data_IF_872007721310
#
_entry.id   IF_872007721310
#
_cell.length_a   1.000
_cell.length_b   1.000
_cell.length_c   1.000
_cell.angle_alpha   90.00
_cell.angle_beta   90.00
_cell.angle_gamma   90.00
#
_symmetry.space_group_name_H-M   'P 1'
#
loop_
_entity.id
_entity.type
_entity.pdbx_description
1 polymer ?
#
# COMPACT_ATOMS: atom_id res chain seq x y z
N UNK A 1 -6.50 -23.85 24.19
CA UNK A 1 -5.52 -23.27 24.80
C UNK A 1 -5.27 -21.72 23.78
N UNK A 2 -5.64 -20.91 24.64
CA UNK A 2 -5.89 -19.42 23.96
C UNK A 2 -4.65 -18.61 23.61
N UNK A 3 -3.86 -19.04 24.47
CA UNK A 3 -2.47 -18.34 24.79
C UNK A 3 -1.42 -19.12 24.10
N UNK A 4 -1.53 -20.18 24.37
CA UNK A 4 -0.93 -20.91 22.85
C UNK A 4 -0.67 -20.71 21.46
N UNK A 5 -2.03 -20.71 21.24
CA UNK A 5 -1.94 -20.34 19.66
C UNK A 5 -1.24 -19.29 19.44
N UNK A 6 -2.05 -18.41 20.37
CA UNK A 6 -1.72 -16.63 20.18
C UNK A 6 0.06 -16.92 19.76
N UNK A 7 0.63 -17.22 20.65
CA UNK A 7 2.12 -17.48 20.88
C UNK A 7 2.80 -18.05 19.68
N UNK A 8 2.24 -19.16 19.48
CA UNK A 8 2.52 -20.01 18.17
C UNK A 8 2.16 -19.24 17.06
N UNK A 9 0.92 -18.95 17.04
CA UNK A 9 0.53 -17.68 15.80
C UNK A 9 1.94 -16.69 15.47
N UNK A 10 2.01 -16.21 16.68
CA UNK A 10 3.38 -14.98 17.01
C UNK A 10 4.41 -15.25 15.90
N UNK A 11 5.30 -16.62 16.40
CA UNK A 11 6.08 -17.22 16.20
C UNK A 11 6.38 -17.47 14.41
N UNK A 12 5.11 -17.80 13.93
CA UNK A 12 4.80 -18.86 12.44
C UNK A 12 4.26 -17.78 11.48
N UNK A 13 4.33 -15.89 12.21
CA UNK A 13 4.33 -14.99 11.30
C UNK A 13 5.57 -14.22 11.02
N UNK A 14 6.26 -14.82 12.06
CA UNK A 14 7.57 -13.84 11.19
C UNK A 14 8.50 -14.82 10.21
N UNK A 15 8.55 -13.92 9.05
CA UNK A 15 9.22 -14.54 8.13
C UNK A 15 10.66 -14.87 8.39
N UNK A 16 11.34 -16.72 7.90
CA UNK A 16 12.41 -17.07 8.00
C UNK A 16 13.37 -16.39 7.30
N UNK A 17 13.19 -15.69 6.01
CA UNK A 17 14.25 -14.92 5.46
C UNK A 17 13.90 -13.48 4.95
N UNK A 18 14.86 -12.80 4.82
CA UNK A 18 14.54 -11.10 3.89
C UNK A 18 13.99 -11.38 2.67
N UNK A 19 13.74 -12.36 2.18
CA UNK A 19 13.60 -12.53 0.94
C UNK A 19 12.33 -11.77 0.13
N UNK A 20 11.65 -11.82 1.12
CA UNK A 20 10.25 -10.73 1.03
C UNK A 20 9.92 -9.57 0.69
N UNK A 21 11.30 -8.59 1.52
CA UNK A 21 11.11 -7.63 1.54
C UNK A 21 12.32 -7.36 0.04
N UNK A 22 13.53 -7.79 -0.01
CA UNK A 22 14.28 -7.78 -0.72
C UNK A 22 13.64 -8.16 -2.63
N UNK A 23 12.59 -9.14 -2.28
CA UNK A 23 11.71 -8.75 -3.96
C UNK A 23 10.56 -7.98 -3.71
N UNK A 24 10.52 -6.86 -2.24
CA UNK A 24 9.94 -5.99 -2.45
C UNK A 24 10.83 -4.90 -2.92
N UNK A 25 11.54 -4.52 -2.38
CA UNK A 25 12.71 -3.58 -2.74
C UNK A 25 13.09 -3.97 -4.39
N UNK A 26 13.40 -4.93 -5.16
CA UNK A 26 13.73 -5.00 -6.43
C UNK A 26 12.33 -5.07 -7.22
N UNK A 27 11.12 -4.91 -7.10
CA UNK A 27 9.94 -4.39 -7.46
C UNK A 27 9.79 -3.19 -7.31
N UNK A 28 10.03 -2.31 -5.96
CA UNK A 28 9.86 -1.25 -5.49
C UNK A 28 11.42 -0.19 -6.37
N UNK A 29 12.58 -1.03 -7.07
CA UNK A 29 13.08 -0.04 -8.06
C UNK A 29 12.51 0.39 -9.38
N UNK A 30 11.09 -0.03 -9.52
CA UNK A 30 10.87 0.85 -10.20
C UNK A 30 10.50 2.66 -10.08
N UNK A 31 9.60 2.48 -8.41
CA UNK A 31 9.49 3.29 -8.11
C UNK A 31 10.00 4.14 -7.15
N UNK A 32 11.67 3.68 -7.12
CA UNK A 32 12.66 4.34 -6.44
C UNK A 32 13.72 5.45 -7.60
N UNK A 33 13.52 4.71 -8.69
CA UNK A 33 14.31 5.69 -9.30
C UNK A 33 13.27 5.88 -11.06
N UNK A 34 12.08 5.49 -10.74
CA UNK A 34 11.14 6.29 -12.33
C UNK A 34 10.99 7.76 -12.31
N UNK A 35 10.82 7.74 -10.36
CA UNK A 35 10.68 9.41 -9.94
C UNK A 35 11.18 10.02 -9.43
N UNK A 36 12.14 11.25 -10.23
CA UNK A 36 13.23 11.85 -10.01
C UNK A 36 12.49 12.91 -9.33
N UNK A 37 11.68 12.89 -9.31
CA UNK A 37 10.27 13.90 -8.29
C UNK A 37 10.51 13.27 -6.42
N UNK A 38 11.08 14.50 -5.56
CA UNK A 38 11.75 14.67 -4.46
C UNK A 38 10.36 13.21 -3.48
N UNK A 39 9.99 12.20 -3.94
CA UNK A 39 8.86 11.79 -3.00
C UNK A 39 9.74 11.84 -1.60
N UNK A 40 9.01 11.97 -0.75
CA UNK A 40 9.85 11.55 0.78
C UNK A 40 9.39 9.64 0.90
N UNK A 41 10.08 9.55 2.05
CA UNK A 41 10.84 7.66 2.48
C UNK A 41 9.01 7.51 2.83
N UNK A 42 8.39 8.76 3.34
CA UNK A 42 6.79 8.03 3.22
C UNK A 42 5.92 8.09 2.52
N UNK A 43 5.78 9.00 1.35
CA UNK A 43 5.07 8.75 0.45
C UNK A 43 5.66 7.22 -0.08
N UNK A 44 6.77 7.40 -0.41
CA UNK A 44 7.42 5.30 -0.87
C UNK A 44 7.27 4.22 -0.07
N UNK A 45 6.66 4.70 1.10
CA UNK A 45 6.49 3.61 1.95
C UNK A 45 4.49 3.04 1.90
N UNK A 46 3.86 4.75 1.87
CA UNK A 46 2.14 4.60 1.37
C UNK A 46 2.10 3.73 -0.15
N UNK A 47 3.35 4.29 -1.13
CA UNK A 47 2.54 3.27 -2.19
C UNK A 47 3.10 1.82 -2.13
N UNK A 48 3.94 1.31 -1.39
CA UNK A 48 4.28 0.45 -1.52
C UNK A 48 3.46 -0.73 -0.67
N UNK A 49 2.76 0.05 0.47
CA UNK A 49 1.66 -0.76 0.99
C UNK A 49 0.28 -0.54 -0.03
N UNK A 50 0.29 0.17 -0.57
CA UNK A 50 -1.14 0.49 -1.34
C UNK A 50 -1.03 -0.38 -2.23
N UNK A 51 -0.08 -0.85 -3.85
CA UNK A 51 0.08 -1.82 -4.35
C UNK A 51 0.39 -3.33 -3.00
N UNK A 52 0.66 -3.54 -2.48
CA UNK A 52 0.49 -4.64 -1.85
C UNK A 52 -1.06 -4.95 -1.49
N UNK A 53 -2.00 -3.85 -0.58
CA UNK A 53 -2.80 -3.95 -0.45
C UNK A 53 -3.92 -4.35 -1.29
N UNK A 54 -4.00 -3.69 -2.51
CA UNK A 54 -4.69 -3.63 -3.98
C UNK A 54 -4.34 -4.78 -4.63
N UNK A 55 -3.33 -5.77 -4.70
CA UNK A 55 -3.18 -7.46 -4.48
C UNK A 55 -3.88 -8.17 -3.78
N UNK A 56 -3.93 -8.05 -2.57
CA UNK A 56 -4.50 -8.32 -1.51
C UNK A 56 -6.05 -8.21 -1.59
N UNK A 57 -6.54 -7.61 -2.52
CA UNK A 57 -7.90 -7.43 -2.49
C UNK A 57 -8.36 -6.25 -1.37
N UNK A 58 -7.63 -5.35 -0.58
CA UNK A 58 -7.84 -5.38 0.47
C UNK A 58 -8.26 -3.73 0.26
N UNK A 59 -8.16 -3.40 -0.53
CA UNK A 59 -8.70 -2.01 -1.35
C UNK A 59 -9.29 -2.07 -2.61
N UNK A 60 -10.35 -1.34 -2.88
CA UNK A 60 -11.49 -1.32 -3.43
C UNK A 60 -10.64 -0.10 -4.92
N UNK A 61 -11.18 -0.01 -6.14
CA UNK A 61 -10.71 0.36 -7.24
C UNK A 61 -11.64 1.81 -7.11
N UNK A 62 -12.67 1.64 -6.76
CA UNK A 62 -13.48 2.92 -6.47
C UNK A 62 -12.83 3.69 -5.57
N UNK A 63 -11.87 3.56 -4.52
CA UNK A 63 -11.83 4.80 -3.28
C UNK A 63 -10.23 4.91 -4.42
N UNK A 64 -9.42 4.02 -4.82
CA UNK A 64 -8.04 4.60 -5.73
C UNK A 64 -8.94 5.49 -6.56
N UNK A 65 -9.83 5.09 -7.44
CA UNK A 65 -9.89 6.35 -8.35
C UNK A 65 -10.07 7.58 -7.67
N UNK A 66 -10.96 7.80 -6.40
CA UNK A 66 -11.26 8.88 -5.96
C UNK A 66 -10.11 9.90 -5.57
N UNK A 67 -9.10 9.29 -5.11
CA UNK A 67 -7.59 9.43 -4.54
C UNK A 67 -7.27 10.00 -5.71
N UNK A 68 -7.32 9.50 -6.95
CA UNK A 68 -6.40 9.99 -8.45
C UNK A 68 -7.48 10.81 -9.54
N UNK A 69 -8.37 11.15 -9.24
CA UNK A 69 -9.00 11.70 -9.74
C UNK A 69 -9.41 13.03 -8.94
N UNK A 70 -8.69 13.21 -7.83
CA UNK A 70 -9.09 14.57 -7.16
C UNK A 70 -8.45 15.93 -7.88
N UNK A 71 -9.15 15.95 -8.88
CA UNK A 71 -8.91 17.29 -9.63
C UNK A 71 -10.21 17.97 -9.43
N UNK A 72 -10.72 18.38 -8.28
CA UNK A 72 -11.86 18.35 -7.50
C UNK A 72 -13.17 18.58 -8.54
N UNK A 73 -13.90 18.13 -8.03
CA UNK A 73 -15.14 17.91 -8.94
C UNK A 73 -16.15 19.30 -8.41
N UNK A 74 -16.47 20.08 -9.42
CA UNK A 74 -17.51 21.45 -9.04
C UNK A 74 -18.23 21.06 -8.70
N UNK A 75 -18.36 22.14 -7.69
CA UNK A 75 -19.85 22.52 -6.75
C UNK A 75 -21.03 22.54 -7.62
N UNK A 76 -21.99 21.51 -7.51
CA UNK A 76 -23.03 21.20 -7.87
C UNK A 76 -23.83 22.65 -7.58
N UNK A 77 -23.86 23.39 -8.07
CA UNK A 77 -25.45 24.22 -8.34
C UNK A 77 -26.78 23.66 -8.42
N UNK A 78 -27.25 23.21 -7.38
CA UNK A 78 -28.55 22.89 -7.61
C UNK A 78 -28.95 24.84 -7.43
N UNK A 79 -29.87 24.36 -8.70
CA UNK A 79 -30.87 25.68 -8.92
C UNK A 79 -32.45 24.78 -8.46
N UNK A 80 -33.35 25.00 -7.48
CA UNK A 80 -34.35 25.08 -8.03
C UNK A 80 -35.15 25.87 -6.13
#
# INVERSE_FOLDING_TARGET
YPCLSRMALNYLTIPATSINIERLFSKGRILLPHLRNRLSSQSIRALLCLGSWSHLGLVKDKDIRKVVCDDGEDEGIEIN
#
